data_IF_412816041631
#
_entry.id   IF_412816041631
#
_cell.length_a   1.000
_cell.length_b   1.000
_cell.length_c   1.000
_cell.angle_alpha   90.00
_cell.angle_beta   90.00
_cell.angle_gamma   90.00
#
_symmetry.space_group_name_H-M   'P 1'
#
loop_
_entity.id
_entity.type
_entity.pdbx_description
1 polymer ?
#
# COMPACT_ATOMS: atom_id res chain seq x y z
N UNK A 1 8.72 13.85 -6.39
CA UNK A 1 9.66 13.65 -4.93
C UNK A 1 10.02 12.58 -4.64
N UNK A 2 11.06 11.70 -4.10
CA UNK A 2 11.71 10.75 -3.87
C UNK A 2 11.78 10.40 -2.68
N UNK A 3 12.60 8.95 -2.21
CA UNK A 3 12.23 8.67 -0.33
C UNK A 3 12.94 9.81 0.18
N UNK A 4 14.09 10.13 0.17
CA UNK A 4 15.28 11.19 0.60
C UNK A 4 14.51 12.50 0.99
N UNK A 5 13.43 12.94 -0.60
CA UNK A 5 13.28 14.36 -0.08
C UNK A 5 11.83 14.28 0.91
N UNK A 6 11.07 13.24 0.98
CA UNK A 6 9.38 12.70 1.53
C UNK A 6 10.26 12.55 2.99
N UNK A 7 11.53 11.89 3.18
CA UNK A 7 11.81 11.67 4.48
C UNK A 7 12.11 13.14 5.23
N UNK A 8 12.75 13.74 4.62
CA UNK A 8 13.19 15.34 4.79
C UNK A 8 12.15 16.01 5.02
N UNK A 9 11.40 16.10 4.40
CA UNK A 9 9.93 16.87 4.67
C UNK A 9 9.48 16.08 5.76
N UNK A 10 9.00 15.30 6.47
CA UNK A 10 8.57 14.68 7.11
C UNK A 10 9.55 15.03 8.32
N UNK A 11 10.41 15.37 8.66
CA UNK A 11 11.70 15.25 9.45
C UNK A 11 11.02 17.15 9.86
N UNK A 12 10.74 17.98 8.73
CA UNK A 12 10.54 19.02 8.93
C UNK A 12 9.86 19.68 9.45
N UNK A 13 8.10 19.11 9.31
CA UNK A 13 6.88 19.01 9.89
C UNK A 13 6.73 18.26 11.11
N UNK A 14 7.17 17.48 11.12
CA UNK A 14 7.00 16.72 12.57
C UNK A 14 8.49 17.38 13.39
N UNK A 15 9.06 18.02 13.27
CA UNK A 15 10.44 18.49 14.32
C UNK A 15 11.60 17.40 14.63
N UNK A 16 11.54 16.35 13.97
CA UNK A 16 12.49 15.32 14.11
C UNK A 16 13.68 15.29 13.37
N UNK A 17 14.85 15.04 13.62
CA UNK A 17 15.95 14.29 12.94
C UNK A 17 15.60 13.50 11.89
N UNK A 18 16.95 14.39 10.89
CA UNK A 18 16.31 13.31 9.28
C UNK A 18 16.76 12.10 9.85
N UNK A 19 17.78 11.84 10.74
CA UNK A 19 17.29 9.80 11.07
C UNK A 19 16.17 9.89 11.81
N UNK A 20 15.51 10.43 12.70
CA UNK A 20 14.17 10.39 13.16
C UNK A 20 13.12 10.14 12.09
N UNK A 21 12.98 10.83 11.62
CA UNK A 21 11.92 10.83 10.56
C UNK A 21 12.41 9.69 9.26
N UNK A 22 13.32 9.01 9.19
CA UNK A 22 13.66 7.98 8.53
C UNK A 22 13.03 6.67 9.00
N UNK A 23 13.50 6.50 10.26
CA UNK A 23 13.09 5.18 11.68
C UNK A 23 12.02 5.90 11.13
N UNK A 24 10.82 6.44 11.09
CA UNK A 24 9.70 6.70 11.33
C UNK A 24 8.95 6.31 10.07
N UNK A 25 9.48 6.79 9.35
CA UNK A 25 8.96 6.34 7.92
C UNK A 25 9.21 4.58 7.66
N UNK A 26 10.03 3.95 8.33
CA UNK A 26 10.51 2.89 7.90
C UNK A 26 9.07 2.09 9.34
N UNK A 27 9.48 2.47 9.82
CA UNK A 27 8.07 2.13 11.34
C UNK A 27 6.29 2.07 10.73
N UNK A 28 6.32 3.03 9.72
CA UNK A 28 5.13 3.30 8.86
C UNK A 28 4.59 2.08 8.20
N UNK A 29 6.22 2.01 7.14
CA UNK A 29 5.65 1.04 6.12
C UNK A 29 5.87 -0.45 6.69
N UNK A 30 6.69 -1.26 7.84
CA UNK A 30 6.38 -1.83 8.39
C UNK A 30 5.00 -2.41 8.57
N UNK A 31 4.24 -1.63 9.40
CA UNK A 31 3.91 -1.97 10.50
C UNK A 31 2.04 -1.70 9.01
N UNK A 32 2.40 -1.33 8.01
CA UNK A 32 0.98 -1.45 7.02
C UNK A 32 1.77 -2.93 6.37
N UNK A 33 3.00 -3.15 6.16
CA UNK A 33 3.25 -4.39 5.76
C UNK A 33 2.84 -5.67 6.75
N UNK A 34 3.15 -5.49 8.00
CA UNK A 34 2.32 -6.93 8.63
C UNK A 34 1.43 -6.82 8.68
N UNK A 35 0.63 -5.68 8.97
CA UNK A 35 -0.80 -5.45 9.33
C UNK A 35 -1.62 -6.15 8.36
N UNK A 36 -1.45 -6.15 6.91
CA UNK A 36 -1.97 -6.62 5.81
C UNK A 36 -1.32 -8.11 5.10
N UNK A 37 -0.56 -8.79 6.34
CA UNK A 37 0.19 -10.26 6.16
C UNK A 37 -1.08 -10.86 6.86
N UNK A 38 -0.96 -10.45 8.02
CA UNK A 38 -2.05 -10.99 8.88
C UNK A 38 -3.50 -10.74 8.56
N UNK A 39 -3.82 -10.08 7.09
CA UNK A 39 -4.53 -10.23 7.69
C UNK A 39 -5.72 -8.66 7.64
N UNK A 40 -5.50 -7.84 8.26
CA UNK A 40 -6.02 -6.60 8.88
C UNK A 40 -6.45 -5.95 8.04
N UNK A 41 -7.14 -4.35 8.29
CA UNK A 41 -6.99 -3.81 7.19
C UNK A 41 -7.12 -2.33 7.67
N UNK A 42 -6.23 -1.22 7.26
CA UNK A 42 -5.74 -0.06 8.14
C UNK A 42 -6.31 0.87 7.32
N UNK A 43 -7.09 1.71 8.35
CA UNK A 43 -8.12 2.58 8.09
C UNK A 43 -7.54 4.11 8.64
N UNK A 44 -7.37 4.72 7.64
CA UNK A 44 -6.52 5.99 8.41
C UNK A 44 -7.58 7.40 7.98
N UNK A 45 -8.15 7.73 9.17
CA UNK A 45 -9.52 8.57 8.72
C UNK A 45 -9.05 10.05 8.22
N UNK A 46 -9.50 10.48 6.98
CA UNK A 46 -8.83 11.95 6.59
C UNK A 46 -7.46 11.41 5.21
N UNK A 47 -7.62 10.24 5.16
CA UNK A 47 -6.44 9.75 4.64
C UNK A 47 -7.00 8.82 3.27
N UNK A 48 -6.89 7.28 3.65
CA UNK A 48 -7.48 6.36 3.33
C UNK A 48 -7.56 5.25 3.44
N UNK A 49 -7.76 3.75 3.26
CA UNK A 49 -7.34 2.61 4.12
C UNK A 49 -6.51 1.89 2.83
N UNK A 50 -5.60 1.01 3.44
CA UNK A 50 -5.51 -0.40 2.96
C UNK A 50 -5.76 -1.16 3.46
N UNK A 51 -5.86 -2.31 2.09
CA UNK A 51 -6.31 -3.52 2.35
C UNK A 51 -5.86 -4.80 1.77
N UNK A 52 -6.30 -5.80 1.54
CA UNK A 52 -5.70 -6.98 0.82
C UNK A 52 -7.11 -7.13 0.36
N UNK A 53 -6.94 -7.25 -1.12
CA UNK A 53 -7.82 -7.79 -2.07
C UNK A 53 -7.88 -9.21 -2.31
N UNK A 54 -8.62 -9.99 -2.66
CA UNK A 54 -8.81 -11.38 -2.71
C UNK A 54 -8.94 -11.50 -4.70
N UNK A 55 -7.69 -11.96 -4.90
CA UNK A 55 -8.17 -12.45 -6.55
C UNK A 55 -8.44 -13.86 -6.57
N UNK A 56 -9.97 -14.40 -7.32
CA UNK A 56 -10.23 -16.00 -7.22
C UNK A 56 -9.36 -16.35 -8.20
N UNK A 57 -8.85 -17.57 -8.35
CA UNK A 57 -8.39 -18.58 -9.42
C UNK A 57 -9.37 -18.36 -10.54
N UNK A 58 -8.68 -18.18 -11.71
CA UNK A 58 -9.62 -18.16 -12.83
C UNK A 58 -8.61 -18.91 -13.75
N UNK A 59 -9.52 -19.37 -15.07
CA UNK A 59 -9.06 -19.82 -16.04
C UNK A 59 -8.99 -18.66 -17.83
N UNK A 60 -7.46 -18.75 -17.75
CA UNK A 60 -6.90 -17.59 -19.22
C UNK A 60 -7.22 -18.40 -20.46
N UNK A 61 -7.19 -17.95 -21.63
CA UNK A 61 -6.67 -18.53 -22.90
C UNK A 61 -5.14 -18.09 -23.49
N UNK A 62 -4.14 -18.58 -23.28
CA UNK A 62 -3.29 -18.12 -23.93
C UNK A 62 -3.32 -18.07 -25.24
N UNK A 63 -3.49 -16.81 -26.30
CA UNK A 63 -3.51 -16.99 -27.51
C UNK A 63 -2.37 -17.49 -28.70
N UNK A 64 -1.23 -17.50 -27.73
CA UNK A 64 0.30 -17.64 -28.18
C UNK A 64 0.62 -19.29 -28.18
N UNK A 65 -0.05 -19.67 -27.43
CA UNK A 65 0.05 -20.88 -27.02
C UNK A 65 -1.23 -22.19 -27.18
N UNK A 66 -2.37 -21.49 -27.56
CA UNK A 66 -3.12 -21.97 -27.71
C UNK A 66 -3.83 -22.87 -26.35
N UNK A 67 -3.43 -22.58 -25.25
CA UNK A 67 -3.65 -23.43 -24.14
C UNK A 67 -4.15 -22.56 -23.26
N UNK A 68 -5.50 -23.46 -22.16
CA UNK A 68 -5.61 -22.69 -21.22
C UNK A 68 -4.56 -22.60 -20.14
N UNK A 69 -4.43 -21.62 -19.81
CA UNK A 69 -3.90 -21.14 -18.19
C UNK A 69 -5.13 -21.35 -16.99
N UNK A 70 -4.49 -21.62 -15.98
CA UNK A 70 -5.06 -21.37 -14.90
C UNK A 70 -4.22 -20.47 -13.77
N UNK A 71 -4.67 -19.75 -13.68
CA UNK A 71 -4.25 -18.60 -12.61
C UNK A 71 -4.75 -18.78 -11.34
N UNK A 72 -3.56 -19.01 -10.45
CA UNK A 72 -3.73 -19.24 -8.52
C UNK A 72 -4.57 -18.15 -8.16
N UNK A 73 -5.43 -18.33 -7.28
CA UNK A 73 -6.13 -17.35 -6.24
C UNK A 73 -4.68 -16.23 -5.42
N UNK A 74 -4.98 -15.59 -6.05
CA UNK A 74 -3.95 -14.45 -5.32
C UNK A 74 -4.36 -13.43 -3.77
N UNK A 75 -3.43 -12.86 -3.00
CA UNK A 75 -3.92 -11.75 -2.08
C UNK A 75 -3.33 -10.51 -2.94
N UNK A 76 -3.36 -9.42 -3.17
CA UNK A 76 -2.82 -8.03 -3.29
C UNK A 76 -3.01 -7.03 -2.59
N UNK A 77 -2.21 -6.18 -2.24
CA UNK A 77 -2.35 -4.93 -0.86
C UNK A 77 -3.21 -4.32 -1.92
N UNK A 78 -3.79 -3.30 -1.43
CA UNK A 78 -4.38 -1.98 -2.21
C UNK A 78 -4.40 -1.00 -1.36
N UNK A 79 -4.51 0.43 -1.78
CA UNK A 79 -4.79 1.76 -1.33
C UNK A 79 -5.67 2.16 -1.76
N UNK A 80 -7.05 2.79 -0.95
CA UNK A 80 -8.00 3.48 -1.69
C UNK A 80 -8.10 4.88 -0.86
N UNK A 81 -8.11 5.99 -1.54
CA UNK A 81 -8.27 7.41 -0.92
C UNK A 81 -9.52 7.52 -0.49
N UNK A 82 -9.50 7.86 1.07
CA UNK A 82 -10.93 8.66 1.45
C UNK A 82 -11.41 9.81 0.69
N UNK A 83 -13.18 9.47 0.74
CA UNK A 83 -13.69 10.64 0.77
C UNK A 83 -13.13 12.08 1.01
N UNK A 84 -13.00 11.94 2.10
CA UNK A 84 -12.46 13.64 2.58
C UNK A 84 -10.76 14.17 2.13
N UNK A 85 -9.55 13.07 1.45
CA UNK A 85 -8.84 13.27 1.15
C UNK A 85 -9.18 13.95 -0.56
N UNK A 86 -9.96 13.07 -1.36
CA UNK A 86 -10.50 13.31 -2.31
C UNK A 86 -11.04 15.15 -2.32
N UNK A 87 -11.63 15.08 -1.60
CA UNK A 87 -12.07 16.92 -1.57
C UNK A 87 -11.44 17.78 -1.76
N UNK A 88 -9.80 17.48 -0.98
CA UNK A 88 -8.86 18.46 -1.46
C UNK A 88 -8.88 18.92 -2.66
N UNK A 89 -8.73 18.00 -3.68
CA UNK A 89 -8.64 18.62 -4.73
C UNK A 89 -9.36 18.51 -6.34
#
# INVERSE_FOLDING_TARGET
MNKTEFVREIARRAELSNRQAEAAYHAVVETITDALKSGEKIQLVGFGSFELKEKPAREVFNPLTKQKQKIAASKVPAFKFGKAFKELF
#
